data_IF_850626384767
#
_entry.id   IF_850626384767
#
_cell.length_a   1.000
_cell.length_b   1.000
_cell.length_c   1.000
_cell.angle_alpha   90.00
_cell.angle_beta   90.00
_cell.angle_gamma   90.00
#
_symmetry.space_group_name_H-M   'P 1'
#
loop_
_entity.id
_entity.type
_entity.pdbx_description
1 polymer ?
2 non-polymer ?
3 water ?
#
# COMPACT_ATOMS: atom_id res chain seq x y z
N UNK A 3 5.57 -0.47 30.29
CA UNK A 3 5.42 0.64 29.35
C UNK A 3 3.95 0.99 29.11
N UNK A 4 3.65 2.28 28.87
CA UNK A 4 2.31 2.64 28.37
C UNK A 4 1.90 1.84 27.13
N UNK A 5 0.60 1.56 27.03
CA UNK A 5 0.03 0.80 25.92
C UNK A 5 0.00 1.61 24.62
N UNK A 6 -0.15 0.90 23.51
CA UNK A 6 -0.36 1.55 22.23
C UNK A 6 -1.53 2.51 22.35
N UNK A 7 -2.62 2.05 22.96
CA UNK A 7 -3.81 2.89 23.19
C UNK A 7 -3.43 4.26 23.74
N UNK A 8 -2.65 4.26 24.82
CA UNK A 8 -2.19 5.52 25.46
C UNK A 8 -1.32 6.30 24.50
N UNK A 9 -0.40 5.61 23.85
CA UNK A 9 0.60 6.26 22.99
C UNK A 9 -0.03 7.07 21.86
N UNK A 10 -1.14 6.60 21.33
CA UNK A 10 -1.70 7.24 20.15
C UNK A 10 -2.82 8.23 20.52
N UNK A 11 -3.08 8.40 21.82
CA UNK A 11 -4.06 9.40 22.26
C UNK A 11 -5.42 8.85 22.68
N UNK A 12 -5.50 7.54 22.82
CA UNK A 12 -6.67 6.91 23.39
C UNK A 12 -7.93 6.92 22.52
N UNK A 13 -9.07 6.91 23.22
CA UNK A 13 -10.39 6.73 22.61
C UNK A 13 -10.65 7.68 21.45
N UNK A 14 -10.31 8.93 21.67
CA UNK A 14 -10.53 9.95 20.66
C UNK A 14 -9.87 9.58 19.32
N UNK A 15 -8.69 8.98 19.39
CA UNK A 15 -7.95 8.61 18.17
C UNK A 15 -8.63 7.44 17.48
N UNK A 16 -9.09 6.47 18.25
CA UNK A 16 -9.79 5.33 17.65
C UNK A 16 -11.11 5.76 16.99
N UNK A 17 -11.74 6.80 17.52
CA UNK A 17 -12.97 7.30 16.93
C UNK A 17 -12.63 7.85 15.54
N UNK A 18 -11.54 8.62 15.44
CA UNK A 18 -11.10 9.17 14.15
C UNK A 18 -10.78 8.04 13.15
N UNK A 19 -10.04 7.04 13.61
CA UNK A 19 -9.65 5.92 12.77
C UNK A 19 -10.89 5.24 12.20
N UNK A 20 -11.84 4.91 13.06
CA UNK A 20 -12.99 4.09 12.65
C UNK A 20 -13.94 4.91 11.78
N UNK A 21 -14.09 6.20 12.07
CA UNK A 21 -14.90 7.08 11.22
C UNK A 21 -14.36 7.05 9.78
N UNK A 22 -13.05 7.16 9.64
CA UNK A 22 -12.44 7.28 8.30
C UNK A 22 -12.57 5.94 7.58
N UNK A 23 -12.34 4.87 8.34
CA UNK A 23 -12.39 3.52 7.80
C UNK A 23 -13.80 3.25 7.30
N UNK A 24 -14.81 3.51 8.14
CA UNK A 24 -16.18 3.19 7.76
C UNK A 24 -16.69 4.05 6.60
N UNK A 25 -16.22 5.29 6.51
CA UNK A 25 -16.60 6.13 5.38
C UNK A 25 -16.15 5.49 4.06
N UNK A 26 -14.94 4.95 4.10
CA UNK A 26 -14.36 4.27 2.96
C UNK A 26 -15.07 2.96 2.67
N UNK A 27 -15.38 2.20 3.70
CA UNK A 27 -16.16 0.96 3.53
C UNK A 27 -17.47 1.28 2.85
N UNK A 28 -18.16 2.33 3.30
CA UNK A 28 -19.50 2.58 2.80
C UNK A 28 -19.40 2.92 1.31
N UNK A 29 -18.30 3.53 0.90
CA UNK A 29 -18.14 4.00 -0.48
C UNK A 29 -17.47 2.98 -1.40
N UNK A 30 -17.19 1.78 -0.89
CA UNK A 30 -16.49 0.75 -1.65
C UNK A 30 -17.37 -0.45 -1.97
N UNK A 31 -17.79 -0.58 -3.24
CA UNK A 31 -18.66 -1.71 -3.59
C UNK A 31 -18.06 -3.10 -3.36
N UNK A 32 -16.75 -3.18 -3.19
CA UNK A 32 -16.10 -4.47 -2.93
C UNK A 32 -16.49 -5.01 -1.56
N UNK A 33 -16.87 -4.10 -0.65
CA UNK A 33 -17.09 -4.46 0.75
C UNK A 33 -18.49 -4.21 1.24
N UNK A 34 -19.14 -3.16 0.73
CA UNK A 34 -20.33 -2.60 1.36
C UNK A 34 -21.40 -3.69 1.52
N UNK A 35 -21.54 -4.53 0.49
CA UNK A 35 -22.60 -5.53 0.48
C UNK A 35 -22.51 -6.56 1.60
N UNK A 36 -21.34 -6.70 2.19
CA UNK A 36 -21.14 -7.67 3.26
C UNK A 36 -21.67 -7.17 4.59
N UNK A 37 -21.80 -5.85 4.70
CA UNK A 37 -22.19 -5.21 5.93
C UNK A 37 -23.70 -5.03 6.01
N UNK A 38 -24.25 -4.90 7.23
CA UNK A 38 -25.71 -4.80 7.33
C UNK A 38 -26.25 -3.48 6.79
N UNK A 39 -27.57 -3.37 6.66
CA UNK A 39 -28.18 -2.11 6.24
C UNK A 39 -27.79 -0.97 7.20
N UNK A 40 -27.77 -1.24 8.51
CA UNK A 40 -27.42 -0.23 9.52
C UNK A 40 -26.00 -0.54 9.98
N UNK A 41 -25.07 0.37 9.72
CA UNK A 41 -23.67 0.12 10.05
C UNK A 41 -23.31 0.45 11.50
N UNK A 42 -24.18 1.17 12.21
CA UNK A 42 -23.76 1.81 13.46
C UNK A 42 -23.41 0.84 14.60
N UNK A 43 -24.24 -0.21 14.81
CA UNK A 43 -23.84 -1.10 15.89
C UNK A 43 -22.48 -1.77 15.67
N UNK A 44 -22.25 -2.24 14.46
CA UNK A 44 -21.00 -2.88 14.09
C UNK A 44 -19.82 -1.93 14.14
N UNK A 45 -20.04 -0.68 13.74
CA UNK A 45 -19.02 0.35 13.82
C UNK A 45 -18.55 0.54 15.25
N UNK A 46 -19.49 0.65 16.19
CA UNK A 46 -19.13 0.82 17.59
C UNK A 46 -18.39 -0.42 18.11
N UNK A 47 -18.84 -1.61 17.68
CA UNK A 47 -18.20 -2.84 18.11
C UNK A 47 -16.77 -2.87 17.62
N UNK A 48 -16.56 -2.45 16.37
CA UNK A 48 -15.20 -2.48 15.87
C UNK A 48 -14.30 -1.48 16.64
N UNK A 49 -14.80 -0.27 16.87
CA UNK A 49 -14.05 0.72 17.66
C UNK A 49 -13.69 0.17 19.04
N UNK A 50 -14.66 -0.42 19.74
CA UNK A 50 -14.40 -0.92 21.08
C UNK A 50 -13.37 -2.06 21.05
N UNK A 51 -13.44 -2.90 20.03
CA UNK A 51 -12.47 -3.97 19.89
C UNK A 51 -11.06 -3.40 19.74
N UNK A 52 -10.88 -2.44 18.82
CA UNK A 52 -9.57 -1.89 18.60
C UNK A 52 -9.04 -1.25 19.89
N UNK A 53 -9.91 -0.52 20.56
CA UNK A 53 -9.53 0.14 21.81
C UNK A 53 -9.01 -0.87 22.82
N UNK A 54 -9.72 -1.97 22.94
CA UNK A 54 -9.35 -3.03 23.88
C UNK A 54 -8.08 -3.76 23.48
N UNK A 55 -7.98 -4.11 22.20
CA UNK A 55 -6.84 -4.89 21.73
C UNK A 55 -5.54 -4.16 21.99
N UNK A 56 -5.53 -2.85 21.73
CA UNK A 56 -4.32 -2.06 21.83
C UNK A 56 -4.12 -1.48 23.24
N UNK A 57 -4.91 -1.95 24.20
CA UNK A 57 -4.57 -1.78 25.61
C UNK A 57 -5.45 -0.84 26.39
N UNK A 58 -6.54 -0.37 25.79
CA UNK A 58 -7.50 0.48 26.47
C UNK A 58 -8.59 -0.24 27.25
N UNK A 59 -9.76 0.43 27.37
CA UNK A 59 -10.86 -0.16 28.14
C UNK A 59 -11.30 -1.52 27.62
N UNK A 60 -11.82 -2.35 28.53
CA UNK A 60 -12.32 -3.69 28.22
C UNK A 60 -13.80 -3.67 27.92
N UNK A 61 -14.29 -2.53 27.45
CA UNK A 61 -15.71 -2.38 27.16
C UNK A 61 -16.19 -3.41 26.11
N UNK A 62 -15.33 -3.69 25.13
CA UNK A 62 -15.70 -4.64 24.11
C UNK A 62 -16.11 -5.98 24.74
N UNK A 63 -15.24 -6.52 25.58
CA UNK A 63 -15.49 -7.80 26.25
C UNK A 63 -16.76 -7.78 27.09
N UNK A 64 -17.04 -6.64 27.73
CA UNK A 64 -18.24 -6.51 28.55
C UNK A 64 -19.49 -6.61 27.69
N UNK A 65 -19.38 -6.17 26.44
CA UNK A 65 -20.55 -6.14 25.54
C UNK A 65 -20.64 -7.36 24.64
N UNK A 66 -19.48 -7.90 24.25
CA UNK A 66 -19.44 -8.92 23.21
C UNK A 66 -18.73 -10.21 23.58
N UNK A 67 -18.11 -10.25 24.76
CA UNK A 67 -17.38 -11.44 25.18
C UNK A 67 -16.05 -11.50 24.45
N UNK A 68 -15.52 -12.69 24.23
CA UNK A 68 -14.24 -12.82 23.54
C UNK A 68 -14.41 -12.40 22.09
N UNK A 69 -13.39 -11.76 21.50
CA UNK A 69 -13.56 -11.31 20.11
C UNK A 69 -13.84 -12.45 19.11
N UNK A 70 -13.18 -13.59 19.23
CA UNK A 70 -13.43 -14.72 18.32
C UNK A 70 -13.59 -14.24 16.88
N UNK A 71 -12.67 -13.40 16.41
CA UNK A 71 -12.91 -12.70 15.16
C UNK A 71 -13.02 -13.65 13.97
N UNK A 72 -12.14 -14.64 13.87
CA UNK A 72 -12.28 -15.58 12.76
C UNK A 72 -13.64 -16.28 12.73
N UNK A 73 -14.16 -16.64 13.90
CA UNK A 73 -15.49 -17.23 13.99
C UNK A 73 -16.55 -16.21 13.55
N UNK A 74 -16.40 -14.96 13.97
CA UNK A 74 -17.44 -13.97 13.69
C UNK A 74 -17.46 -13.58 12.23
N UNK A 75 -16.35 -13.80 11.51
CA UNK A 75 -16.29 -13.42 10.12
C UNK A 75 -16.66 -14.59 9.20
N UNK A 76 -16.93 -15.76 9.76
CA UNK A 76 -17.31 -16.93 8.97
C UNK A 76 -18.50 -16.66 8.03
N UNK A 77 -19.46 -15.81 8.43
CA UNK A 77 -20.62 -15.63 7.52
C UNK A 77 -20.31 -14.87 6.24
N UNK A 78 -19.13 -14.25 6.16
CA UNK A 78 -18.74 -13.37 5.06
C UNK A 78 -17.73 -14.08 4.16
N UNK A 79 -18.05 -14.26 2.87
CA UNK A 79 -17.02 -14.87 2.01
C UNK A 79 -15.83 -13.93 1.81
N UNK A 80 -14.68 -14.29 2.37
CA UNK A 80 -13.53 -13.39 2.40
C UNK A 80 -12.39 -14.08 1.72
N UNK A 81 -11.99 -13.52 0.58
CA UNK A 81 -10.85 -14.02 -0.15
C UNK A 81 -9.83 -12.89 -0.27
N UNK A 82 -8.81 -13.07 -1.12
CA UNK A 82 -7.77 -12.07 -1.34
C UNK A 82 -8.34 -10.67 -1.70
N UNK A 83 -9.41 -10.61 -2.48
CA UNK A 83 -9.94 -9.30 -2.92
C UNK A 83 -10.55 -8.52 -1.76
N UNK A 84 -11.22 -9.24 -0.87
CA UNK A 84 -11.84 -8.63 0.29
C UNK A 84 -10.77 -8.24 1.32
N UNK A 85 -9.78 -9.10 1.47
CA UNK A 85 -8.64 -8.82 2.35
C UNK A 85 -7.98 -7.52 1.93
N UNK A 86 -7.68 -7.45 0.64
CA UNK A 86 -6.97 -6.32 0.05
C UNK A 86 -7.78 -5.03 0.23
N UNK A 87 -9.08 -5.08 0.01
CA UNK A 87 -9.92 -3.91 0.17
C UNK A 87 -9.97 -3.44 1.63
N UNK A 88 -10.18 -4.36 2.57
CA UNK A 88 -10.19 -4.01 3.97
C UNK A 88 -8.87 -3.33 4.40
N UNK A 89 -7.76 -3.95 4.03
CA UNK A 89 -6.44 -3.48 4.45
C UNK A 89 -6.14 -2.11 3.82
N UNK A 90 -6.51 -1.92 2.56
CA UNK A 90 -6.35 -0.61 1.93
C UNK A 90 -6.98 0.49 2.79
N UNK A 91 -8.22 0.26 3.20
CA UNK A 91 -8.94 1.30 3.90
C UNK A 91 -8.47 1.48 5.33
N UNK A 92 -8.08 0.38 5.99
CA UNK A 92 -7.63 0.54 7.37
C UNK A 92 -6.25 1.18 7.38
N UNK A 93 -5.39 0.80 6.45
CA UNK A 93 -4.11 1.48 6.44
C UNK A 93 -4.26 2.96 6.13
N UNK A 94 -5.16 3.32 5.22
CA UNK A 94 -5.39 4.72 4.92
C UNK A 94 -5.93 5.44 6.16
N UNK A 95 -6.80 4.78 6.90
CA UNK A 95 -7.40 5.40 8.08
C UNK A 95 -6.32 5.73 9.13
N UNK A 96 -5.36 4.81 9.35
CA UNK A 96 -4.24 5.08 10.26
C UNK A 96 -3.45 6.28 9.83
N UNK A 97 -3.18 6.37 8.55
CA UNK A 97 -2.42 7.51 8.03
C UNK A 97 -3.20 8.82 8.16
N UNK A 98 -4.47 8.82 7.77
CA UNK A 98 -5.29 10.03 7.81
C UNK A 98 -5.65 10.47 9.24
N UNK A 99 -5.70 9.55 10.20
CA UNK A 99 -6.04 9.87 11.58
C UNK A 99 -4.85 10.44 12.35
N UNK A 100 -3.68 10.41 11.74
CA UNK A 100 -2.49 10.98 12.34
C UNK A 100 -1.83 10.10 13.39
N UNK A 101 -1.91 8.80 13.25
CA UNK A 101 -1.32 7.90 14.22
C UNK A 101 0.19 7.99 14.10
N UNK A 102 0.88 8.33 15.21
CA UNK A 102 2.33 8.49 15.19
C UNK A 102 3.10 7.18 15.12
N UNK A 103 4.30 7.24 14.59
CA UNK A 103 5.24 6.12 14.66
C UNK A 103 5.93 6.17 16.02
N UNK A 104 6.36 5.01 16.53
CA UNK A 104 6.30 3.64 16.00
C UNK A 104 4.95 2.93 16.19
N UNK A 105 4.04 3.54 16.93
CA UNK A 105 2.81 2.87 17.28
C UNK A 105 2.04 2.48 16.01
N UNK A 106 2.01 3.39 15.02
CA UNK A 106 1.32 3.12 13.77
C UNK A 106 1.82 1.84 13.11
N UNK A 107 3.13 1.62 13.17
CA UNK A 107 3.71 0.41 12.56
C UNK A 107 3.24 -0.85 13.26
N UNK A 108 3.14 -0.80 14.58
CA UNK A 108 2.65 -1.96 15.36
C UNK A 108 1.23 -2.31 14.92
N UNK A 109 0.38 -1.29 14.80
CA UNK A 109 -0.99 -1.45 14.38
C UNK A 109 -1.07 -2.03 12.97
N UNK A 110 -0.26 -1.51 12.06
CA UNK A 110 -0.16 -2.03 10.69
C UNK A 110 0.26 -3.51 10.69
N UNK A 111 1.25 -3.83 11.51
CA UNK A 111 1.74 -5.20 11.55
C UNK A 111 0.59 -6.12 11.99
N UNK A 112 -0.13 -5.70 13.02
CA UNK A 112 -1.22 -6.51 13.51
C UNK A 112 -2.31 -6.69 12.42
N UNK A 113 -2.67 -5.58 11.76
CA UNK A 113 -3.73 -5.62 10.75
C UNK A 113 -3.37 -6.51 9.57
N UNK A 114 -2.11 -6.49 9.15
CA UNK A 114 -1.70 -7.26 7.98
C UNK A 114 -1.84 -8.74 8.29
N UNK A 115 -1.48 -9.11 9.51
CA UNK A 115 -1.58 -10.49 9.92
C UNK A 115 -3.04 -10.90 10.07
N UNK A 116 -3.82 -10.08 10.78
CA UNK A 116 -5.21 -10.38 11.08
C UNK A 116 -6.07 -10.48 9.81
N UNK A 117 -5.84 -9.56 8.87
CA UNK A 117 -6.60 -9.56 7.61
C UNK A 117 -6.34 -10.84 6.82
N UNK A 118 -5.10 -11.28 6.76
CA UNK A 118 -4.74 -12.53 6.09
C UNK A 118 -5.43 -13.71 6.77
N UNK A 119 -5.31 -13.76 8.09
CA UNK A 119 -5.88 -14.87 8.86
C UNK A 119 -7.42 -14.91 8.88
N UNK A 120 -8.09 -13.86 8.45
CA UNK A 120 -9.54 -13.81 8.40
C UNK A 120 -10.08 -14.50 7.15
N UNK A 121 -9.25 -14.72 6.16
CA UNK A 121 -9.75 -15.25 4.90
C UNK A 121 -10.35 -16.63 5.13
N UNK A 122 -11.41 -16.93 4.39
CA UNK A 122 -12.10 -18.20 4.54
C UNK A 122 -12.55 -18.84 3.22
N UNK A 123 -12.22 -18.25 2.08
CA UNK A 123 -12.63 -18.83 0.78
C UNK A 123 -11.58 -18.54 -0.29
N UNK B 3 29.73 15.01 -21.94
CA UNK B 3 29.12 15.31 -20.65
C UNK B 3 28.54 14.05 -20.01
N UNK B 4 28.47 14.02 -18.67
CA UNK B 4 27.99 12.83 -17.98
C UNK B 4 26.53 12.51 -18.28
N UNK B 5 26.21 11.23 -18.41
CA UNK B 5 24.82 10.80 -18.51
C UNK B 5 24.15 11.00 -17.14
N UNK B 6 22.83 10.97 -17.11
CA UNK B 6 22.14 10.97 -15.82
C UNK B 6 22.56 9.72 -15.05
N UNK B 7 22.67 8.60 -15.75
CA UNK B 7 23.15 7.36 -15.16
C UNK B 7 24.40 7.63 -14.35
N UNK B 8 25.34 8.34 -14.97
CA UNK B 8 26.57 8.68 -14.28
C UNK B 8 26.35 9.74 -13.20
N UNK B 9 25.61 10.79 -13.53
CA UNK B 9 25.36 11.89 -12.60
C UNK B 9 24.90 11.39 -11.22
N UNK B 10 24.06 10.36 -11.19
CA UNK B 10 23.44 9.94 -9.93
C UNK B 10 24.09 8.75 -9.25
N UNK B 11 25.17 8.23 -9.82
CA UNK B 11 25.94 7.18 -9.15
C UNK B 11 25.75 5.80 -9.74
N UNK B 12 25.17 5.77 -10.94
CA UNK B 12 25.06 4.54 -11.72
C UNK B 12 24.29 3.40 -11.08
N UNK B 13 24.75 2.18 -11.35
CA UNK B 13 23.96 1.00 -11.02
C UNK B 13 23.54 0.95 -9.55
N UNK B 14 24.44 1.28 -8.63
CA UNK B 14 24.09 1.22 -7.21
C UNK B 14 22.88 2.10 -6.86
N UNK B 15 22.76 3.25 -7.49
CA UNK B 15 21.69 4.17 -7.16
C UNK B 15 20.38 3.65 -7.75
N UNK B 16 20.43 3.08 -8.95
CA UNK B 16 19.20 2.51 -9.53
C UNK B 16 18.76 1.33 -8.71
N UNK B 17 19.70 0.58 -8.16
CA UNK B 17 19.33 -0.56 -7.31
C UNK B 17 18.57 -0.06 -6.10
N UNK B 18 19.04 1.04 -5.52
CA UNK B 18 18.42 1.60 -4.32
C UNK B 18 17.02 2.11 -4.62
N UNK B 19 16.87 2.84 -5.75
CA UNK B 19 15.56 3.36 -6.15
C UNK B 19 14.56 2.22 -6.31
N UNK B 20 14.96 1.18 -7.05
CA UNK B 20 14.04 0.10 -7.38
C UNK B 20 13.75 -0.70 -6.14
N UNK B 21 14.73 -0.87 -5.24
CA UNK B 21 14.45 -1.56 -3.98
C UNK B 21 13.35 -0.85 -3.17
N UNK B 22 13.45 0.48 -3.05
CA UNK B 22 12.49 1.25 -2.26
C UNK B 22 11.12 1.21 -2.93
N UNK B 23 11.11 1.44 -4.24
CA UNK B 23 9.90 1.40 -5.04
C UNK B 23 9.15 0.08 -4.83
N UNK B 24 9.85 -1.03 -5.05
CA UNK B 24 9.21 -2.34 -4.96
C UNK B 24 8.77 -2.69 -3.53
N UNK B 25 9.49 -2.21 -2.53
CA UNK B 25 9.05 -2.47 -1.14
C UNK B 25 7.67 -1.82 -0.93
N UNK B 26 7.54 -0.60 -1.46
CA UNK B 26 6.28 0.15 -1.32
C UNK B 26 5.14 -0.51 -2.11
N UNK B 27 5.45 -0.98 -3.32
CA UNK B 27 4.48 -1.67 -4.17
C UNK B 27 4.00 -2.95 -3.47
N UNK B 28 4.97 -3.69 -2.94
CA UNK B 28 4.65 -4.97 -2.32
C UNK B 28 3.70 -4.78 -1.15
N UNK B 29 3.89 -3.67 -0.44
CA UNK B 29 3.10 -3.34 0.77
C UNK B 29 1.77 -2.64 0.46
N UNK B 30 1.49 -2.35 -0.80
CA UNK B 30 0.33 -1.55 -1.18
C UNK B 30 -0.79 -2.40 -1.78
N UNK B 31 -1.87 -2.65 -1.00
CA UNK B 31 -2.92 -3.50 -1.59
C UNK B 31 -3.62 -2.87 -2.80
N UNK B 32 -3.36 -1.61 -3.13
CA UNK B 32 -3.88 -1.02 -4.36
C UNK B 32 -3.19 -1.63 -5.58
N UNK B 33 -2.00 -2.18 -5.38
CA UNK B 33 -1.16 -2.58 -6.50
C UNK B 33 -0.68 -4.01 -6.50
N UNK B 34 -0.52 -4.62 -5.31
CA UNK B 34 0.17 -5.90 -5.20
C UNK B 34 -0.46 -6.95 -6.10
N UNK B 35 -1.78 -6.89 -6.23
CA UNK B 35 -2.52 -7.92 -6.93
C UNK B 35 -2.15 -7.98 -8.42
N UNK B 36 -1.62 -6.89 -8.96
CA UNK B 36 -1.27 -6.84 -10.38
C UNK B 36 0.01 -7.54 -10.68
N UNK B 37 0.88 -7.68 -9.65
CA UNK B 37 2.23 -8.21 -9.82
C UNK B 37 2.30 -9.71 -9.56
N UNK B 38 3.30 -10.40 -10.12
CA UNK B 38 3.41 -11.86 -9.94
C UNK B 38 3.67 -12.28 -8.50
N UNK B 39 3.52 -13.57 -8.20
CA UNK B 39 3.84 -14.08 -6.88
C UNK B 39 5.33 -13.90 -6.60
N UNK B 40 6.14 -14.12 -7.62
CA UNK B 40 7.58 -13.89 -7.51
C UNK B 40 7.91 -12.53 -8.14
N UNK B 41 8.28 -11.56 -7.30
CA UNK B 41 8.52 -10.19 -7.77
C UNK B 41 9.92 -10.03 -8.37
N UNK B 42 10.80 -10.99 -8.15
CA UNK B 42 12.20 -10.72 -8.40
C UNK B 42 12.53 -10.52 -9.89
N UNK B 43 11.96 -11.35 -10.80
CA UNK B 43 12.34 -11.07 -12.19
C UNK B 43 11.94 -9.66 -12.64
N UNK B 44 10.75 -9.20 -12.24
CA UNK B 44 10.26 -7.90 -12.66
C UNK B 44 11.07 -6.78 -12.07
N UNK B 45 11.53 -7.00 -10.84
CA UNK B 45 12.35 -6.03 -10.18
C UNK B 45 13.68 -5.88 -10.93
N UNK B 46 14.23 -7.00 -11.40
CA UNK B 46 15.46 -6.96 -12.21
C UNK B 46 15.18 -6.22 -13.52
N UNK B 47 14.05 -6.50 -14.17
CA UNK B 47 13.76 -5.86 -15.45
C UNK B 47 13.61 -4.35 -15.28
N UNK B 48 12.94 -3.93 -14.22
CA UNK B 48 12.71 -2.52 -13.96
C UNK B 48 14.06 -1.83 -13.73
N UNK B 49 14.92 -2.42 -12.90
CA UNK B 49 16.25 -1.83 -12.67
C UNK B 49 16.99 -1.68 -14.00
N UNK B 50 17.03 -2.74 -14.80
CA UNK B 50 17.77 -2.66 -16.05
C UNK B 50 17.15 -1.63 -17.00
N UNK B 51 15.82 -1.59 -17.08
CA UNK B 51 15.20 -0.60 -17.95
C UNK B 51 15.62 0.83 -17.57
N UNK B 52 15.53 1.14 -16.28
CA UNK B 52 15.80 2.49 -15.83
C UNK B 52 17.26 2.85 -16.11
N UNK B 53 18.17 1.89 -15.86
CA UNK B 53 19.58 2.09 -16.13
C UNK B 53 19.79 2.44 -17.59
N UNK B 54 19.13 1.70 -18.45
CA UNK B 54 19.25 1.93 -19.88
C UNK B 54 18.63 3.25 -20.32
N UNK B 55 17.42 3.54 -19.84
CA UNK B 55 16.72 4.76 -20.25
C UNK B 55 17.52 6.00 -19.95
N UNK B 56 18.21 5.98 -18.81
CA UNK B 56 18.92 7.16 -18.34
C UNK B 56 20.41 7.14 -18.70
N UNK B 57 20.76 6.37 -19.72
CA UNK B 57 22.06 6.49 -20.34
C UNK B 57 23.10 5.44 -19.98
N UNK B 58 22.70 4.44 -19.20
CA UNK B 58 23.61 3.38 -18.76
C UNK B 58 23.71 2.19 -19.70
N UNK B 59 24.15 1.02 -19.19
CA UNK B 59 24.24 -0.18 -20.04
C UNK B 59 22.95 -0.53 -20.74
N UNK B 60 23.06 -1.13 -21.92
CA UNK B 60 21.87 -1.56 -22.63
C UNK B 60 21.53 -3.02 -22.33
N UNK B 61 21.82 -3.43 -21.10
CA UNK B 61 21.51 -4.77 -20.66
C UNK B 61 20.02 -5.11 -20.84
N UNK B 62 19.14 -4.14 -20.58
CA UNK B 62 17.71 -4.37 -20.71
C UNK B 62 17.33 -4.86 -22.11
N UNK B 63 17.77 -4.15 -23.14
CA UNK B 63 17.44 -4.54 -24.51
C UNK B 63 18.09 -5.87 -24.87
N UNK B 64 19.21 -6.21 -24.22
CA UNK B 64 19.83 -7.51 -24.42
C UNK B 64 18.94 -8.64 -23.88
N UNK B 65 18.30 -8.40 -22.73
CA UNK B 65 17.43 -9.42 -22.10
C UNK B 65 16.03 -9.45 -22.71
N UNK B 66 15.48 -8.27 -22.95
CA UNK B 66 14.04 -8.10 -23.13
C UNK B 66 13.61 -7.54 -24.48
N UNK B 67 14.57 -7.09 -25.29
CA UNK B 67 14.27 -6.46 -26.56
C UNK B 67 13.78 -5.02 -26.36
N UNK B 68 12.94 -4.55 -27.28
CA UNK B 68 12.38 -3.20 -27.18
C UNK B 68 11.47 -3.06 -25.95
N UNK B 69 11.56 -1.91 -25.24
CA UNK B 69 10.70 -1.73 -24.06
C UNK B 69 9.20 -1.89 -24.33
N UNK B 70 8.71 -1.24 -25.38
CA UNK B 70 7.28 -1.18 -25.70
C UNK B 70 6.43 -1.22 -24.44
N UNK B 71 6.67 -0.28 -23.54
CA UNK B 71 6.06 -0.36 -22.20
C UNK B 71 4.54 -0.30 -22.26
N UNK B 72 3.98 0.57 -23.10
CA UNK B 72 2.53 0.69 -23.15
C UNK B 72 1.87 -0.64 -23.57
N UNK B 73 2.44 -1.33 -24.55
CA UNK B 73 1.94 -2.66 -24.91
C UNK B 73 2.13 -3.67 -23.76
N UNK B 74 3.23 -3.58 -23.04
CA UNK B 74 3.52 -4.54 -21.97
C UNK B 74 2.61 -4.37 -20.78
N UNK B 75 2.06 -3.17 -20.62
CA UNK B 75 1.19 -2.88 -19.49
C UNK B 75 -0.29 -3.13 -19.83
N UNK B 76 -0.56 -3.48 -21.08
CA UNK B 76 -1.94 -3.65 -21.53
C UNK B 76 -2.72 -4.69 -20.71
N UNK B 77 -2.07 -5.78 -20.28
CA UNK B 77 -2.81 -6.79 -19.51
C UNK B 77 -3.26 -6.33 -18.14
N UNK B 78 -2.71 -5.21 -17.65
CA UNK B 78 -3.06 -4.73 -16.31
C UNK B 78 -4.05 -3.60 -16.41
N UNK B 79 -5.17 -3.71 -15.68
CA UNK B 79 -6.10 -2.58 -15.70
C UNK B 79 -5.49 -1.42 -14.94
N UNK B 80 -5.24 -0.32 -15.64
CA UNK B 80 -4.53 0.82 -15.07
C UNK B 80 -5.35 2.06 -15.31
N UNK B 81 -5.97 2.56 -14.24
CA UNK B 81 -6.67 3.83 -14.27
C UNK B 81 -5.99 4.85 -13.37
N UNK B 82 -6.65 5.97 -13.09
CA UNK B 82 -6.00 7.00 -12.27
C UNK B 82 -5.57 6.45 -10.90
N UNK B 83 -6.35 5.53 -10.36
CA UNK B 83 -6.03 4.88 -9.07
C UNK B 83 -4.64 4.24 -9.05
N UNK B 84 -4.41 3.38 -10.02
CA UNK B 84 -3.14 2.68 -10.17
C UNK B 84 -1.99 3.61 -10.56
N UNK B 85 -2.26 4.55 -11.46
CA UNK B 85 -1.29 5.54 -11.85
C UNK B 85 -0.79 6.33 -10.63
N UNK B 86 -1.72 6.84 -9.84
CA UNK B 86 -1.39 7.67 -8.69
C UNK B 86 -0.57 6.89 -7.68
N UNK B 87 -0.96 5.64 -7.44
CA UNK B 87 -0.25 4.82 -6.48
C UNK B 87 1.19 4.59 -6.95
N UNK B 88 1.33 4.25 -8.24
CA UNK B 88 2.63 3.93 -8.82
C UNK B 88 3.55 5.13 -8.68
N UNK B 89 3.03 6.30 -9.03
CA UNK B 89 3.82 7.54 -9.02
C UNK B 89 4.22 7.92 -7.62
N UNK B 90 3.29 7.78 -6.68
CA UNK B 90 3.56 8.01 -5.26
C UNK B 90 4.80 7.22 -4.86
N UNK B 91 4.84 5.95 -5.22
CA UNK B 91 5.93 5.12 -4.76
C UNK B 91 7.24 5.40 -5.47
N UNK B 92 7.19 5.64 -6.78
CA UNK B 92 8.44 5.88 -7.53
C UNK B 92 9.05 7.23 -7.15
N UNK B 93 8.21 8.25 -6.95
CA UNK B 93 8.74 9.56 -6.53
C UNK B 93 9.27 9.48 -5.11
N UNK B 94 8.61 8.71 -4.24
CA UNK B 94 9.14 8.57 -2.88
C UNK B 94 10.51 7.89 -2.90
N UNK B 95 10.66 6.89 -3.78
CA UNK B 95 11.91 6.16 -3.94
C UNK B 95 13.04 7.10 -4.43
N UNK B 96 12.71 7.93 -5.41
CA UNK B 96 13.63 8.91 -5.95
C UNK B 96 14.14 9.83 -4.85
N UNK B 97 13.20 10.32 -4.05
CA UNK B 97 13.50 11.26 -2.99
C UNK B 97 14.22 10.61 -1.80
N UNK B 98 13.90 9.35 -1.50
CA UNK B 98 14.50 8.65 -0.39
C UNK B 98 15.93 8.15 -0.69
N UNK B 99 16.18 7.90 -1.97
CA UNK B 99 17.47 7.41 -2.47
C UNK B 99 18.50 8.53 -2.57
N UNK B 100 18.08 9.77 -2.36
CA UNK B 100 19.00 10.90 -2.39
C UNK B 100 19.58 11.29 -3.76
N UNK B 101 18.80 11.12 -4.82
CA UNK B 101 19.26 11.48 -6.14
C UNK B 101 19.47 13.00 -6.19
N UNK B 102 20.63 13.45 -6.69
CA UNK B 102 20.85 14.90 -6.68
C UNK B 102 20.15 15.64 -7.84
N UNK B 103 20.01 16.94 -7.67
CA UNK B 103 19.57 17.82 -8.76
C UNK B 103 20.75 18.12 -9.67
N UNK B 104 20.48 18.40 -10.96
CA UNK B 104 19.19 18.48 -11.65
C UNK B 104 18.65 17.12 -12.09
N UNK B 105 19.43 16.06 -12.00
CA UNK B 105 18.97 14.76 -12.51
C UNK B 105 17.66 14.34 -11.86
N UNK B 106 17.51 14.58 -10.57
CA UNK B 106 16.33 14.13 -9.86
C UNK B 106 15.08 14.74 -10.52
N UNK B 107 15.18 16.00 -10.94
CA UNK B 107 14.06 16.64 -11.63
C UNK B 107 13.74 16.00 -12.98
N UNK B 108 14.76 15.68 -13.77
CA UNK B 108 14.55 15.00 -15.05
C UNK B 108 13.80 13.67 -14.81
N UNK B 109 14.26 12.93 -13.83
CA UNK B 109 13.65 11.63 -13.55
C UNK B 109 12.18 11.84 -13.14
N UNK B 110 11.91 12.80 -12.27
CA UNK B 110 10.53 13.06 -11.88
C UNK B 110 9.69 13.43 -13.08
N UNK B 111 10.23 14.32 -13.93
CA UNK B 111 9.48 14.78 -15.10
C UNK B 111 9.10 13.61 -15.99
N UNK B 112 10.06 12.73 -16.24
CA UNK B 112 9.86 11.55 -17.04
C UNK B 112 8.77 10.67 -16.42
N UNK B 113 8.89 10.39 -15.13
CA UNK B 113 7.96 9.47 -14.49
C UNK B 113 6.54 10.01 -14.52
N UNK B 114 6.38 11.32 -14.29
CA UNK B 114 5.03 11.90 -14.31
C UNK B 114 4.40 11.71 -15.67
N UNK B 115 5.18 11.89 -16.73
CA UNK B 115 4.69 11.72 -18.10
C UNK B 115 4.37 10.24 -18.37
N UNK B 116 5.34 9.40 -18.08
CA UNK B 116 5.25 7.99 -18.42
C UNK B 116 4.12 7.29 -17.66
N UNK B 117 3.90 7.65 -16.40
CA UNK B 117 2.83 7.06 -15.61
C UNK B 117 1.47 7.40 -16.22
N UNK B 118 1.33 8.65 -16.66
CA UNK B 118 0.09 9.07 -17.30
C UNK B 118 -0.11 8.26 -18.59
N UNK B 119 0.93 8.16 -19.39
CA UNK B 119 0.85 7.51 -20.70
C UNK B 119 0.59 6.01 -20.61
N UNK B 120 0.79 5.43 -19.44
CA UNK B 120 0.58 3.99 -19.29
C UNK B 120 -0.87 3.64 -19.00
N UNK B 121 -1.67 4.61 -18.63
CA UNK B 121 -3.07 4.33 -18.24
C UNK B 121 -3.82 3.77 -19.43
N UNK B 122 -4.74 2.85 -19.18
CA UNK B 122 -5.50 2.23 -20.26
C UNK B 122 -7.02 2.17 -19.97
N UNK B 123 -7.44 2.76 -18.85
CA UNK B 123 -8.86 2.73 -18.44
C UNK B 123 -9.24 4.07 -17.78
#
# INVERSE_FOLDING_TARGET
MSEPTIYEQIGGEATFRRIVDIFYARVEADPRLRHLFPADLEPGKEHQRLFLMQYFGGPRTYSERRGHPRLRMRHAPFPIGPRERDAWLEHMLAALNEAGVPEPARSVMENYFRHAAQAMMNRLGED
MSEPTIYEQIGGEATFRRIVDIFYARVEADPRLRHLFPADLEPGKEHQRLFLMQYFGGPRTYSERRGHPRLRMRHAPFPIGPRERDAWLEHMLAALNEAGVPEPARSVMENYFRHAAQAMMNRLGED
#
